data_IF_642889519201
#
_entry.id   IF_642889519201
#
_cell.length_a   1.000
_cell.length_b   1.000
_cell.length_c   1.000
_cell.angle_alpha   90.00
_cell.angle_beta   90.00
_cell.angle_gamma   90.00
#
_symmetry.space_group_name_H-M   'P 1'
#
loop_
_entity.id
_entity.type
_entity.pdbx_description
1 polymer ?
#
# COMPACT_ATOMS: atom_id res chain seq x y z
N UNK A 1 11.76 -30.89 -6.68
CA UNK A 1 10.55 -29.96 -7.58
C UNK A 1 11.00 -29.09 -7.54
N UNK A 2 10.46 -27.73 -8.73
CA UNK A 2 10.68 -26.26 -8.89
C UNK A 2 9.76 -25.82 -7.49
N UNK A 3 9.98 -25.04 -6.89
CA UNK A 3 9.48 -24.19 -6.02
C UNK A 3 7.93 -23.89 -7.43
N UNK A 4 6.63 -23.59 -7.06
CA UNK A 4 5.53 -23.39 -7.59
C UNK A 4 5.30 -22.06 -6.53
N UNK A 5 4.46 -20.66 -7.17
CA UNK A 5 3.55 -20.00 -6.21
C UNK A 5 2.82 -20.96 -5.05
N UNK A 6 2.07 -21.87 -5.92
CA UNK A 6 1.07 -22.57 -4.56
C UNK A 6 2.07 -22.99 -3.98
N UNK A 7 3.20 -23.04 -3.78
CA UNK A 7 4.03 -24.01 -2.45
C UNK A 7 3.88 -22.82 -1.42
N UNK A 8 4.46 -21.66 -1.95
CA UNK A 8 4.84 -20.31 -1.30
C UNK A 8 3.96 -19.30 -0.62
N UNK A 9 2.31 -19.91 -1.58
CA UNK A 9 1.51 -18.69 -1.24
C UNK A 9 0.80 -19.46 0.13
N UNK A 10 0.63 -20.85 0.44
CA UNK A 10 0.24 -21.51 1.93
C UNK A 10 1.18 -20.95 2.87
N UNK A 11 2.49 -21.22 2.31
CA UNK A 11 3.29 -20.75 4.09
C UNK A 11 3.26 -19.15 3.99
N UNK A 12 3.00 -18.44 3.29
CA UNK A 12 3.11 -17.22 3.31
C UNK A 12 1.81 -16.55 3.76
N UNK A 13 0.46 -16.97 3.78
CA UNK A 13 -0.67 -16.85 4.67
C UNK A 13 -0.55 -17.64 5.56
N UNK A 14 -0.19 -18.72 6.36
CA UNK A 14 0.06 -19.59 7.20
C UNK A 14 1.22 -18.86 8.26
N UNK A 15 2.40 -18.11 7.53
CA UNK A 15 3.05 -16.80 8.17
C UNK A 15 2.35 -15.73 8.91
N UNK A 16 1.70 -15.06 7.88
CA UNK A 16 0.78 -13.93 8.01
C UNK A 16 -0.58 -13.97 9.44
N UNK A 17 -1.02 -15.37 9.30
CA UNK A 17 -2.23 -15.28 9.86
C UNK A 17 -1.30 -15.96 11.81
N UNK A 18 -0.15 -16.59 11.60
CA UNK A 18 0.34 -16.45 13.05
C UNK A 18 0.96 -15.42 13.44
N UNK A 19 1.14 -14.25 13.00
CA UNK A 19 1.41 -13.33 13.20
C UNK A 19 1.32 -12.28 14.15
N UNK A 20 1.26 -12.32 15.80
CA UNK A 20 0.60 -11.58 16.68
C UNK A 20 -0.02 -10.18 16.17
N UNK A 21 1.70 -9.53 15.46
CA UNK A 21 1.43 -7.78 15.20
C UNK A 21 0.55 -8.08 13.78
N UNK A 22 0.50 -8.84 12.56
CA UNK A 22 -0.23 -8.34 11.97
C UNK A 22 -1.66 -8.81 11.87
N UNK A 23 -2.10 -9.52 12.98
CA UNK A 23 -3.47 -9.84 13.79
C UNK A 23 -3.95 -8.51 14.38
N UNK A 24 -2.71 -7.97 15.68
CA UNK A 24 -3.41 -6.76 16.20
C UNK A 24 -3.72 -5.66 15.23
N UNK A 25 -3.31 -5.63 14.18
CA UNK A 25 -3.17 -4.73 13.20
C UNK A 25 -4.61 -4.74 12.67
N UNK A 26 -4.72 -5.72 11.94
CA UNK A 26 -6.36 -6.11 11.35
C UNK A 26 -7.33 -5.93 12.06
N UNK A 27 -6.84 -6.14 13.75
CA UNK A 27 -8.32 -5.88 14.11
C UNK A 27 -8.24 -4.50 14.97
N UNK A 28 -7.55 -3.71 14.83
CA UNK A 28 -7.44 -2.21 14.76
C UNK A 28 -7.92 -1.39 13.83
N UNK A 29 -8.04 -2.16 12.17
CA UNK A 29 -8.79 -1.69 11.32
C UNK A 29 -10.53 -1.51 11.61
N UNK A 30 -11.38 -2.63 12.51
CA UNK A 30 -12.31 -2.92 12.52
C UNK A 30 -12.87 -2.09 13.83
N UNK A 31 -11.67 -1.35 14.67
CA UNK A 31 -12.11 -0.27 15.73
C UNK A 31 -12.63 1.00 15.04
N UNK A 32 -13.43 1.65 15.88
CA UNK A 32 -14.05 2.75 15.32
C UNK A 32 -12.69 4.11 15.62
N UNK A 33 -12.70 4.66 14.45
CA UNK A 33 -11.60 5.87 14.32
C UNK A 33 -10.34 5.40 13.66
N UNK A 34 -10.00 3.98 13.13
CA UNK A 34 -9.26 3.46 12.27
C UNK A 34 -8.85 4.16 10.93
N UNK A 35 -7.95 4.30 10.15
CA UNK A 35 -8.14 4.88 9.06
C UNK A 35 -6.56 4.63 8.38
N UNK A 36 -6.16 5.47 7.70
CA UNK A 36 -5.05 4.45 6.57
C UNK A 36 -3.51 4.76 7.13
N UNK A 37 -3.34 5.21 8.45
CA UNK A 37 -2.02 5.10 9.58
C UNK A 37 -2.30 3.39 9.76
N UNK A 38 -3.63 3.09 10.10
CA UNK A 38 -3.41 1.52 10.25
C UNK A 38 -3.35 0.53 9.43
N UNK A 39 -4.07 1.02 8.24
CA UNK A 39 -3.94 0.28 7.09
C UNK A 39 -2.58 0.09 6.29
N UNK A 40 -1.32 1.41 6.39
CA UNK A 40 -0.02 1.36 5.69
C UNK A 40 0.93 0.58 7.28
N UNK A 41 0.40 0.58 8.12
CA UNK A 41 1.09 -0.53 9.35
C UNK A 41 0.85 -1.93 8.66
N UNK A 42 0.05 -2.08 8.48
CA UNK A 42 -0.73 -3.53 8.31
C UNK A 42 0.37 -3.94 6.76
N UNK A 43 0.11 -2.82 6.37
CA UNK A 43 1.16 -3.36 4.90
C UNK A 43 2.25 -3.69 4.87
N UNK A 44 3.12 -2.35 5.72
CA UNK A 44 4.51 -3.14 6.08
C UNK A 44 4.55 -4.45 6.64
N UNK A 45 3.44 -4.72 7.58
CA UNK A 45 3.71 -6.08 7.89
C UNK A 45 3.82 -6.76 7.22
N UNK A 46 2.78 -7.02 6.55
CA UNK A 46 2.37 -8.22 5.16
C UNK A 46 3.44 -7.88 4.61
N UNK A 47 3.72 -7.34 4.06
CA UNK A 47 5.33 -7.18 3.36
C UNK A 47 6.47 -7.53 3.93
N UNK A 48 6.78 -7.13 4.87
CA UNK A 48 8.34 -8.05 5.84
C UNK A 48 7.68 -9.35 6.26
N UNK A 49 6.42 -9.24 6.59
CA UNK A 49 6.22 -11.51 6.66
C UNK A 49 6.49 -12.10 5.88
N UNK A 50 6.09 -11.63 4.25
CA UNK A 50 6.15 -12.21 3.04
C UNK A 50 7.38 -12.29 3.02
N UNK A 51 8.15 -10.79 2.54
CA UNK A 51 9.57 -11.59 2.43
C UNK A 51 10.44 -11.93 3.26
N UNK A 52 9.98 -12.17 4.29
CA UNK A 52 11.03 -13.00 5.32
C UNK A 52 10.33 -14.31 5.42
N UNK A 53 9.55 -15.03 4.38
CA UNK A 53 9.20 -16.27 4.01
C UNK A 53 9.95 -16.61 2.73
N UNK A 54 10.06 -15.45 1.74
CA UNK A 54 10.57 -15.97 0.33
C UNK A 54 12.71 -15.43 1.09
N UNK A 55 12.78 -15.35 2.12
CA UNK A 55 14.27 -15.46 2.12
C UNK A 55 14.72 -16.85 2.76
N UNK A 56 13.51 -17.85 2.78
CA UNK A 56 13.69 -19.39 3.41
C UNK A 56 14.41 -19.93 2.06
N UNK A 57 13.99 -19.55 0.91
CA UNK A 57 14.03 -20.14 -0.61
C UNK A 57 15.39 -19.76 -0.98
N UNK A 58 16.18 -20.59 -1.39
CA UNK A 58 17.66 -20.69 -2.31
C UNK A 58 17.28 -20.37 -3.40
N UNK A 59 17.95 -19.32 -4.46
CA UNK A 59 18.05 -19.07 -5.69
C UNK A 59 18.16 -20.02 -6.52
N UNK A 60 18.38 -21.57 -6.01
CA UNK A 60 18.24 -22.75 -6.67
C UNK A 60 17.26 -23.21 -6.53
N UNK A 61 16.54 -23.04 -5.71
CA UNK A 61 15.34 -23.52 -5.10
C UNK A 61 13.79 -23.36 -6.36
N UNK A 62 14.26 -21.98 -7.16
CA UNK A 62 13.62 -21.18 -7.63
C UNK A 62 14.00 -21.19 -9.14
N UNK A 63 13.08 -22.21 -10.00
CA UNK A 63 13.85 -22.24 -11.60
C UNK A 63 12.87 -20.97 -12.09
N UNK A 64 13.96 -20.15 -12.95
CA UNK A 64 14.09 -19.01 -13.71
C UNK A 64 12.89 -19.09 -14.42
N UNK A 65 12.04 -19.74 -15.31
CA UNK A 65 10.54 -19.53 -15.92
C UNK A 65 9.47 -20.09 -14.41
N UNK A 66 9.78 -20.34 -13.39
CA UNK A 66 8.76 -19.91 -12.43
C UNK A 66 8.80 -18.32 -11.67
N UNK A 67 9.77 -17.58 -12.13
CA UNK A 67 9.70 -15.95 -11.55
C UNK A 67 8.26 -15.48 -12.21
N UNK A 68 7.83 -15.51 -13.42
CA UNK A 68 6.85 -15.15 -13.75
C UNK A 68 5.54 -15.29 -13.19
N UNK A 69 5.34 -16.84 -12.38
CA UNK A 69 4.19 -17.40 -11.52
C UNK A 69 4.36 -16.76 -10.55
N UNK A 70 5.44 -16.95 -9.95
CA UNK A 70 6.06 -16.56 -8.39
C UNK A 70 5.73 -15.02 -7.51
N UNK A 71 6.41 -14.46 -8.27
CA UNK A 71 6.45 -13.12 -8.47
C UNK A 71 5.15 -12.15 -8.22
N UNK A 72 4.81 -12.18 -9.46
CA UNK A 72 3.04 -11.19 -9.95
C UNK A 72 2.18 -11.92 -7.99
N UNK A 73 2.07 -13.80 -8.51
CA UNK A 73 1.37 -14.68 -7.68
C UNK A 73 1.75 -13.58 -5.96
N UNK A 74 2.59 -13.65 -5.68
CA UNK A 74 3.13 -13.37 -4.30
C UNK A 74 2.74 -11.85 -4.20
N UNK A 75 2.93 -10.58 -4.74
CA UNK A 75 2.55 -9.42 -5.15
C UNK A 75 1.38 -9.48 -5.29
N UNK A 76 0.34 -9.98 -5.99
CA UNK A 76 -1.39 -10.42 -5.63
C UNK A 76 -1.93 -10.95 -4.44
N UNK A 77 -1.36 -11.78 -3.83
CA UNK A 77 -1.68 -11.92 -2.54
C UNK A 77 -1.40 -10.87 -1.60
N UNK A 78 -0.18 -10.01 -1.45
CA UNK A 78 -0.14 -8.92 -0.81
C UNK A 78 -0.91 -7.93 -1.11
N UNK A 79 -1.19 -7.57 -2.26
CA UNK A 79 -2.37 -6.89 -2.75
C UNK A 79 -3.31 -7.30 -2.45
N UNK A 80 -4.87 -8.20 -2.04
CA UNK A 80 -5.49 -8.71 -2.13
C UNK A 80 -5.65 -8.35 -0.43
N UNK A 81 -4.55 -8.77 0.62
CA UNK A 81 -4.58 -8.51 2.19
C UNK A 81 -4.60 -6.50 2.64
N UNK A 82 -3.86 -5.90 1.21
CA UNK A 82 -3.62 -4.54 1.48
C UNK A 82 -4.61 -3.63 1.70
N UNK A 83 -5.26 -4.25 0.40
CA UNK A 83 -6.50 -3.67 -0.68
C UNK A 83 -8.21 -3.70 0.11
N UNK A 84 -7.64 -4.82 0.96
CA UNK A 84 -8.86 -5.12 2.29
C UNK A 84 -9.01 -4.57 3.30
N UNK A 85 -7.67 -4.21 4.01
CA UNK A 85 -7.37 -3.10 4.86
C UNK A 85 -7.49 -1.74 4.42
N UNK A 86 -6.86 -1.36 3.16
CA UNK A 86 -7.83 0.23 2.91
C UNK A 86 -9.46 0.24 2.71
N UNK A 87 -9.62 -0.97 2.06
CA UNK A 87 -11.40 -0.62 2.13
C UNK A 87 -11.81 -0.49 3.61
N UNK A 88 -11.73 -1.35 4.48
CA UNK A 88 -12.05 -0.85 5.98
C UNK A 88 -11.52 0.70 6.82
N UNK A 89 -10.21 0.86 6.07
CA UNK A 89 -9.68 1.73 6.42
C UNK A 89 -10.95 3.17 5.64
N UNK A 90 -10.63 3.07 4.75
CA UNK A 90 -11.72 4.20 4.11
C UNK A 90 -13.22 3.85 4.48
N UNK A 91 -14.09 2.97 5.05
CA UNK A 91 -15.11 2.78 5.25
C UNK A 91 -15.12 3.41 6.61
N UNK A 92 -14.36 3.81 7.39
CA UNK A 92 -14.24 4.29 9.08
C UNK A 92 -14.42 5.58 8.39
N UNK A 93 -13.27 6.20 7.61
CA UNK A 93 -13.15 7.73 7.11
C UNK A 93 -14.53 8.30 6.75
N UNK A 94 -15.27 7.54 5.73
CA UNK A 94 -16.23 8.01 5.23
C UNK A 94 -17.67 7.91 6.35
N UNK A 95 -17.73 7.13 6.99
CA UNK A 95 -18.24 6.98 8.00
C UNK A 95 -18.61 8.05 9.61
N UNK A 96 -17.07 8.78 9.46
CA UNK A 96 -16.59 9.70 10.44
C UNK A 96 -17.09 10.88 9.31
N UNK A 97 -16.66 11.20 8.38
CA UNK A 97 -17.11 12.23 7.30
C UNK A 97 -18.66 12.44 7.12
N UNK A 98 -19.51 11.29 7.23
CA UNK A 98 -20.51 10.80 6.99
C UNK A 98 -20.84 10.90 5.07
N UNK A 99 -19.69 10.67 4.84
CA UNK A 99 -19.77 10.32 3.33
C UNK A 99 -20.34 9.04 2.44
N UNK A 100 -20.94 9.31 2.22
CA UNK A 100 -22.33 7.98 1.64
C UNK A 100 -21.06 7.56 0.39
N UNK A 101 -20.28 7.30 -0.14
CA UNK A 101 -19.24 7.40 -1.54
C UNK A 101 -18.64 5.88 -0.50
N UNK A 102 -18.91 5.12 -1.88
CA UNK A 102 -18.25 3.52 -1.37
C UNK A 102 -17.11 3.55 -1.76
N UNK A 103 -15.75 3.09 -0.96
CA UNK A 103 -14.60 2.57 -1.04
C UNK A 103 -14.32 2.33 -2.54
N UNK A 104 -13.44 3.01 -2.85
CA UNK A 104 -12.44 2.78 -4.68
C UNK A 104 -11.51 1.49 -3.99
N UNK A 105 -11.04 0.23 -4.52
CA UNK A 105 -10.61 -0.78 -3.98
C UNK A 105 -9.34 -0.17 -5.07
N UNK A 106 -8.02 -0.65 -4.72
CA UNK A 106 -6.99 -0.07 -5.88
C UNK A 106 -6.71 -1.23 -6.90
N UNK A 107 -6.36 -1.17 -8.03
CA UNK A 107 -6.10 -2.10 -8.88
C UNK A 107 -4.59 -2.81 -8.87
N UNK A 108 -4.78 -4.31 -9.07
CA UNK A 108 -3.19 -4.82 -9.42
C UNK A 108 -2.38 -3.94 -10.14
N UNK A 109 -1.07 -3.54 -9.61
CA UNK A 109 -0.40 -2.61 -10.27
C UNK A 109 0.39 -3.96 -11.13
N UNK A 110 0.02 -4.81 -12.09
CA UNK A 110 0.96 -5.76 -12.71
C UNK A 110 2.08 -5.17 -14.19
N UNK A 111 1.89 -3.92 -14.11
CA UNK A 111 3.11 -3.58 -14.59
C UNK A 111 4.90 -3.32 -14.00
N UNK A 112 3.99 -2.77 -12.67
CA UNK A 112 5.32 -3.20 -11.09
C UNK A 112 5.49 -4.28 -10.75
N UNK A 113 4.73 -5.42 -10.92
CA UNK A 113 5.28 -6.68 -10.98
C UNK A 113 6.11 -7.50 -12.00
N UNK A 114 5.47 -6.64 -13.05
CA UNK A 114 6.34 -7.42 -14.07
C UNK A 114 7.82 -6.88 -14.39
N UNK A 115 7.95 -5.25 -13.88
CA UNK A 115 9.10 -4.52 -14.04
C UNK A 115 10.24 -5.41 -12.48
N UNK A 116 9.19 -6.21 -11.59
CA UNK A 116 10.26 -6.41 -10.69
C UNK A 116 10.12 -8.08 -11.14
N UNK A 117 9.76 -9.15 -12.17
CA UNK A 117 10.26 -10.31 -12.36
C UNK A 117 11.26 -10.10 -13.36
N UNK A 118 11.31 -8.70 -14.35
CA UNK A 118 12.69 -8.50 -14.95
C UNK A 118 14.04 -8.12 -14.27
N UNK A 119 13.54 -6.92 -13.38
CA UNK A 119 14.80 -6.71 -12.60
C UNK A 119 15.47 -8.29 -12.17
N UNK A 120 15.19 -8.63 -11.27
CA UNK A 120 15.19 -9.91 -10.90
C UNK A 120 15.97 -11.21 -11.49
N UNK A 121 15.40 -11.19 -13.17
CA UNK A 121 16.05 -11.96 -14.15
C UNK A 121 17.53 -11.24 -14.45
N UNK A 122 17.16 -10.10 -14.66
CA UNK A 122 18.43 -9.20 -15.07
C UNK A 122 19.57 -9.36 -13.80
N UNK A 123 19.25 -9.58 -12.94
CA UNK A 123 20.26 -9.86 -11.54
C UNK A 123 20.52 -11.12 -11.25
N UNK A 124 19.98 -11.87 -11.66
CA UNK A 124 20.15 -13.75 -11.88
C UNK A 124 19.66 -13.65 -10.22
N UNK A 125 19.45 -12.97 -9.41
CA UNK A 125 19.21 -13.29 -8.29
C UNK A 125 17.61 -12.44 -7.22
N UNK A 126 17.52 -13.18 -6.46
CA UNK A 126 16.32 -13.10 -5.17
C UNK A 126 17.23 -12.46 -4.09
N UNK A 127 17.23 -11.29 -4.13
CA UNK A 127 18.16 -10.41 -2.81
C UNK A 127 17.52 -9.56 -2.16
N UNK A 128 17.77 -8.96 -1.18
CA UNK A 128 18.07 -8.15 0.18
C UNK A 128 16.69 -6.92 -0.74
N UNK A 129 17.17 -6.32 -2.39
CA UNK A 129 16.65 -5.30 -2.57
C UNK A 129 15.37 -5.51 -3.21
N UNK A 130 15.20 -6.84 -3.32
CA UNK A 130 13.54 -7.88 -3.85
C UNK A 130 12.88 -7.83 -2.48
N UNK A 131 13.41 -7.97 -1.79
CA UNK A 131 12.52 -8.33 -0.09
C UNK A 131 12.43 -6.49 -0.04
N UNK A 132 13.00 -5.69 0.09
CA UNK A 132 12.42 -4.45 -0.02
C UNK A 132 11.23 -4.03 -0.81
N UNK A 133 11.92 -4.25 -2.26
CA UNK A 133 10.63 -3.90 -2.95
C UNK A 133 9.64 -4.67 -2.97
N UNK A 134 9.28 -6.01 -2.05
CA UNK A 134 8.06 -6.56 -1.67
C UNK A 134 7.32 -5.55 -0.66
N UNK A 135 7.58 -5.25 0.34
CA UNK A 135 7.70 -4.29 1.08
C UNK A 135 6.91 -2.73 0.78
N UNK A 136 7.73 -2.49 -0.18
CA UNK A 136 7.44 -1.20 -0.72
C UNK A 136 6.11 -1.15 -1.31
N UNK A 137 5.40 -2.53 -2.52
CA UNK A 137 4.61 -2.78 -3.53
C UNK A 137 3.32 -2.84 -2.23
N UNK A 138 3.41 -3.67 -1.44
CA UNK A 138 2.48 -3.60 -0.58
C UNK A 138 2.24 -1.97 0.20
N UNK A 139 2.91 -1.25 0.39
CA UNK A 139 2.87 0.07 0.83
C UNK A 139 2.33 0.92 -0.22
N UNK A 140 2.43 0.97 -1.63
CA UNK A 140 1.93 1.51 -2.58
C UNK A 140 0.79 1.17 -3.15
N UNK A 141 0.15 -0.30 -2.70
CA UNK A 141 -1.56 -0.49 -2.73
C UNK A 141 -2.26 0.44 -1.75
N UNK A 142 -1.81 1.10 -1.09
CA UNK A 142 -2.37 1.82 0.45
C UNK A 142 -2.46 3.22 -0.40
N UNK A 143 -1.24 3.49 -0.90
CA UNK A 143 -0.87 5.08 -1.91
C UNK A 143 -2.09 5.05 -2.48
N UNK A 144 -2.14 3.77 -3.70
CA UNK A 144 -3.10 3.74 -4.71
C UNK A 144 -4.55 3.72 -4.33
N UNK A 145 -4.89 3.09 -3.21
CA UNK A 145 -6.18 3.36 -2.34
C UNK A 145 -6.49 4.30 -1.57
N UNK A 146 -5.54 5.70 -1.51
CA UNK A 146 -5.85 6.88 -1.29
C UNK A 146 -6.40 7.58 -2.14
N UNK A 147 -5.24 7.58 -3.55
CA UNK A 147 -5.19 8.41 -4.78
C UNK A 147 -6.63 8.37 -5.41
N UNK A 148 -7.21 6.82 -5.29
CA UNK A 148 -8.19 6.50 -5.82
C UNK A 148 -9.68 6.89 -5.29
N UNK A 149 -9.77 7.05 -3.91
CA UNK A 149 -10.17 7.47 -3.20
C UNK A 149 -10.62 9.15 -2.82
N UNK A 150 -9.37 9.39 -2.97
CA UNK A 150 -9.07 10.88 -3.15
C UNK A 150 -9.78 11.51 -4.64
N UNK A 151 -10.17 10.97 -5.72
CA UNK A 151 -10.06 11.19 -6.96
C UNK A 151 -11.77 11.16 -7.41
N UNK A 152 -12.21 10.34 -6.59
CA UNK A 152 -13.72 9.73 -6.78
C UNK A 152 -14.72 11.15 -5.34
N UNK A 153 -13.67 11.54 -4.94
CA UNK A 153 -14.55 12.49 -3.50
C UNK A 153 -14.35 13.72 -3.74
N UNK A 154 -13.14 13.84 -4.35
CA UNK A 154 -12.66 14.81 -5.11
C UNK A 154 -13.68 15.59 -6.52
N UNK A 155 -14.21 14.84 -7.29
CA UNK A 155 -14.88 14.76 -8.68
C UNK A 155 -16.58 14.73 -7.79
N UNK A 156 -16.44 14.26 -6.90
CA UNK A 156 -17.57 14.56 -6.14
C UNK A 156 -18.34 15.70 -5.19
N UNK A 157 -16.92 16.90 -5.23
CA UNK A 157 -17.01 18.11 -4.56
C UNK A 157 -16.64 18.11 -3.06
N UNK A 158 -16.12 17.16 -2.61
CA UNK A 158 -15.30 16.86 -1.44
C UNK A 158 -13.98 17.25 -1.07
N UNK A 159 -13.94 18.26 -0.41
CA UNK A 159 -12.24 18.51 -0.41
C UNK A 159 -11.39 17.68 0.17
N UNK A 160 -10.37 17.17 -0.79
CA UNK A 160 -9.97 16.16 -0.08
C UNK A 160 -8.01 16.81 0.04
N UNK A 161 -7.85 16.05 1.13
CA UNK A 161 -5.96 16.54 1.21
C UNK A 161 -5.29 15.31 1.63
N UNK A 162 -4.05 15.55 1.21
CA UNK A 162 -3.12 14.86 1.23
C UNK A 162 -1.76 14.98 2.47
N UNK A 163 -1.58 14.14 3.11
CA UNK A 163 -0.84 14.40 4.36
C UNK A 163 0.15 13.65 4.15
N UNK A 164 1.52 13.74 4.08
CA UNK A 164 2.64 12.91 4.01
C UNK A 164 3.61 13.36 5.11
N UNK A 165 3.84 11.91 5.89
CA UNK A 165 4.34 12.33 6.91
C UNK A 165 5.50 11.49 7.22
N UNK A 166 6.58 11.97 7.12
CA UNK A 166 7.84 11.97 7.33
C UNK A 166 8.32 11.07 8.36
N UNK A 167 8.99 9.52 8.56
CA UNK A 167 9.28 8.51 9.70
C UNK A 167 10.71 9.54 10.08
N UNK A 168 10.88 9.62 11.87
CA UNK A 168 11.91 9.81 11.80
C UNK A 168 13.50 9.28 11.63
N UNK A 169 14.34 9.70 11.28
CA UNK A 169 15.35 9.79 10.96
C UNK A 169 14.93 9.17 9.19
N UNK A 170 14.43 9.64 8.70
CA UNK A 170 14.28 10.02 7.20
C UNK A 170 15.49 10.26 6.05
N UNK A 171 15.37 10.45 4.75
CA UNK A 171 16.25 10.84 4.06
C UNK A 171 16.15 12.22 3.77
N UNK A 172 16.83 13.32 3.47
CA UNK A 172 16.11 14.87 3.22
C UNK A 172 15.24 14.95 2.37
N UNK A 173 15.17 14.06 1.04
CA UNK A 173 14.42 14.16 0.09
C UNK A 173 12.73 13.78 0.68
N UNK A 174 12.75 12.61 1.96
CA UNK A 174 11.39 12.48 2.29
C UNK A 174 11.03 13.83 3.25
N UNK A 175 11.87 14.09 3.85
CA UNK A 175 11.72 15.25 4.81
C UNK A 175 11.28 16.41 4.10
N UNK A 176 11.81 17.02 3.02
CA UNK A 176 11.25 17.97 2.22
C UNK A 176 9.68 18.01 1.59
N UNK A 177 9.91 16.57 1.18
CA UNK A 177 8.21 16.28 0.97
C UNK A 177 7.03 16.23 2.01
N UNK A 178 7.33 15.78 3.04
CA UNK A 178 6.88 16.44 4.35
C UNK A 178 5.64 17.55 4.39
N UNK A 179 4.08 17.45 4.37
CA UNK A 179 3.44 18.40 4.18
C UNK A 179 1.87 17.92 4.35
N UNK A 180 1.26 18.93 4.12
CA UNK A 180 -0.54 18.66 3.42
C UNK A 180 -0.35 19.69 2.55
N UNK A 181 -1.25 18.65 1.38
CA UNK A 181 -1.64 19.41 0.30
C UNK A 181 -3.05 19.13 -0.23
N UNK A 182 -3.92 19.83 -0.70
CA UNK A 182 -4.56 19.82 -1.55
C UNK A 182 -4.57 18.72 -2.61
N UNK A 183 -5.97 18.00 -2.53
CA UNK A 183 -5.48 16.50 -3.38
C UNK A 183 -5.61 16.73 -5.36
N UNK A 184 -6.14 18.06 -5.43
CA UNK A 184 -6.19 18.93 -6.78
C UNK A 184 -4.99 19.01 -7.47
N UNK A 185 -3.80 20.00 -6.58
CA UNK A 185 -2.25 20.32 -6.43
C UNK A 185 -1.98 19.06 -6.89
N UNK A 186 -1.63 17.75 -6.22
CA UNK A 186 -1.03 16.21 -6.37
C UNK A 186 -1.73 15.39 -7.08
N UNK A 187 -2.87 15.42 -7.92
CA UNK A 187 -3.74 14.63 -8.25
C UNK A 187 -2.68 13.56 -9.44
N UNK A 188 -1.98 14.32 -10.15
CA UNK A 188 -0.72 13.69 -11.12
C UNK A 188 -0.32 12.19 -10.43
N UNK A 189 -0.30 10.88 -10.43
CA UNK A 189 0.42 10.34 -10.25
C UNK A 189 1.82 10.30 -10.10
N UNK A 190 2.46 11.01 -11.17
CA UNK A 190 3.89 11.21 -11.27
C UNK A 190 4.39 12.25 -10.30
N UNK A 191 3.66 12.74 -9.62
CA UNK A 191 3.76 13.56 -8.80
C UNK A 191 4.91 13.15 -7.11
N UNK A 192 5.78 13.57 -7.36
CA UNK A 192 6.81 13.28 -6.00
C UNK A 192 6.59 13.43 -4.53
N UNK A 193 5.09 13.75 -4.00
CA UNK A 193 4.15 13.63 -3.29
C UNK A 193 3.98 11.80 -2.64
N UNK A 194 3.97 10.92 -4.25
CA UNK A 194 3.51 10.07 -3.78
C UNK A 194 4.42 9.20 -4.15
N UNK A 195 5.46 9.32 -4.76
CA UNK A 195 6.97 8.37 -4.85
C UNK A 195 7.49 8.05 -3.53
N UNK A 196 7.66 6.65 -3.58
CA UNK A 196 8.61 5.91 -2.24
C UNK A 196 10.01 5.36 -3.14
N UNK A 197 10.65 6.22 -2.65
CA UNK A 197 12.45 4.91 -2.52
C UNK A 197 12.77 4.04 -1.58
N UNK A 198 13.98 2.84 -2.27
CA UNK A 198 13.79 1.54 -1.48
C UNK A 198 14.12 2.29 -0.04
N UNK A 199 13.09 1.61 0.95
CA UNK A 199 12.81 1.40 2.47
C UNK A 199 12.58 2.69 2.96
N UNK A 200 11.83 3.18 1.97
CA UNK A 200 10.92 3.88 2.62
C UNK A 200 9.55 3.87 3.38
N UNK A 201 9.50 4.05 4.81
CA UNK A 201 8.47 4.36 5.85
C UNK A 201 7.49 5.49 5.79
N UNK A 202 7.61 6.64 5.33
CA UNK A 202 6.93 7.72 5.10
C UNK A 202 5.40 7.34 5.19
N UNK A 203 4.92 7.82 5.58
CA UNK A 203 3.08 7.77 5.76
C UNK A 203 2.61 8.56 5.26
N UNK A 204 0.86 8.25 4.30
CA UNK A 204 0.48 9.12 3.03
C UNK A 204 -0.84 8.76 4.19
N UNK A 205 -1.49 9.72 4.48
CA UNK A 205 -2.55 9.62 4.85
C UNK A 205 -3.68 10.78 4.21
N UNK A 206 -5.12 10.15 3.86
CA UNK A 206 -6.26 10.78 3.74
C UNK A 206 -7.04 11.74 4.45
N UNK A 207 -7.57 12.84 4.23
CA UNK A 207 -8.19 14.09 5.00
C UNK A 207 -9.48 14.37 4.19
N UNK A 208 -10.68 14.11 4.32
CA UNK A 208 -11.89 14.79 3.40
C UNK A 208 -12.57 15.19 4.46
N UNK A 209 -12.47 17.01 3.99
CA UNK A 209 -13.10 17.84 4.79
C UNK A 209 -14.37 18.11 4.16
N UNK A 210 -15.82 17.52 4.76
CA UNK A 210 -17.44 18.17 4.06
C UNK A 210 -17.64 19.54 4.43
N UNK A 211 -16.25 20.12 5.83
CA UNK A 211 -17.28 21.64 6.05
C UNK A 211 -17.11 22.48 5.24
N UNK A 212 -15.88 21.94 4.42
CA UNK A 212 -15.90 23.59 3.79
C UNK A 212 -16.90 23.79 2.12
N UNK A 213 -17.51 22.72 1.92
CA UNK A 213 -18.30 22.55 0.91
C UNK A 213 -19.73 23.56 1.35
N UNK A 214 -20.10 23.85 2.71
CA UNK A 214 -20.63 24.13 3.05
C UNK A 214 -20.74 25.83 3.09
N UNK A 215 -19.29 25.87 3.23
CA UNK A 215 -18.96 27.84 3.37
C UNK A 215 -18.39 28.23 2.07
N UNK A 216 -18.41 27.30 0.94
CA UNK A 216 -18.79 27.99 -0.42
C UNK A 216 -19.76 27.98 -1.12
N UNK A 217 -21.01 27.32 -0.86
CA UNK A 217 -22.02 27.39 -0.86
C UNK A 217 -23.18 28.45 -0.47
N UNK A 218 -22.51 28.91 0.70
CA UNK A 218 -23.09 30.36 1.80
C UNK A 218 -22.49 31.75 1.45
N UNK A 219 -21.05 31.53 -0.03
CA UNK A 219 -20.84 32.81 -0.38
C UNK A 219 -20.76 33.20 -1.45
N UNK A 220 -21.71 32.83 -2.36
CA UNK A 220 -22.43 32.33 -3.43
C UNK A 220 -24.30 33.09 -3.29
#
# INVERSE_FOLDING_TARGET
MSLTFSDVKNEILSAINADYRAGVLWDRLHIKGSGYKDAHAYALRVGTVTGNVLKKYQPEDIAEWNLDDLIPGTLGLNHNLVAAACTEAQKNLNKKAKIGIRPQEPDFDGNRAYGLVEAVKERGEIGPLFYDQVTNFSQNVVDQAIHDNAEVQSAAGIHARIVRTAEAHCCRWCSDLAGTYDYDDVKDTGNEVWQRHDNCRCLIEYIADRYEIVRNYRRR
#
